data_IF_866017516410
#
_entry.id   IF_866017516410
#
_cell.length_a   1.000
_cell.length_b   1.000
_cell.length_c   1.000
_cell.angle_alpha   90.00
_cell.angle_beta   90.00
_cell.angle_gamma   90.00
#
_symmetry.space_group_name_H-M   'P 1'
#
loop_
_entity.id
_entity.type
_entity.pdbx_description
1 polymer ?
#
# COMPACT_ATOMS: atom_id res chain seq x y z
N UNK A 1 -2.39 1.80 -7.44
CA UNK A 1 -1.85 2.49 -8.51
C UNK A 1 -2.16 4.14 -8.63
N UNK A 2 -2.92 4.36 -7.84
CA UNK A 2 -2.82 5.99 -7.71
C UNK A 2 -2.78 7.00 -8.93
N UNK A 3 -2.75 6.47 -10.04
CA UNK A 3 -2.54 7.35 -11.21
C UNK A 3 -4.03 7.84 -11.95
N UNK A 4 -3.70 9.19 -11.85
CA UNK A 4 -5.25 9.89 -12.81
C UNK A 4 -5.60 8.88 -14.12
N UNK A 5 -5.43 8.44 -14.35
CA UNK A 5 -5.51 7.78 -15.60
C UNK A 5 -6.41 6.94 -15.36
N UNK A 6 -6.16 6.06 -14.54
CA UNK A 6 -6.93 5.24 -13.94
C UNK A 6 -7.87 5.01 -13.02
N UNK A 7 -8.00 6.71 -12.42
CA UNK A 7 -8.66 6.89 -11.11
C UNK A 7 -10.32 6.19 -11.12
N UNK A 8 -10.67 6.08 -12.20
CA UNK A 8 -11.96 5.58 -12.03
C UNK A 8 -12.59 3.91 -12.85
N UNK A 9 -11.43 3.78 -13.06
CA UNK A 9 -11.41 2.16 -13.66
C UNK A 9 -11.67 1.06 -11.97
N UNK A 10 -12.78 0.16 -12.31
CA UNK A 10 -13.13 -0.35 -11.76
C UNK A 10 -12.87 -1.68 -12.99
N UNK A 11 -11.88 -2.65 -11.94
CA UNK A 11 -11.51 -4.09 -12.45
C UNK A 11 -12.84 -5.03 -12.79
N UNK A 12 -13.03 -6.04 -13.20
CA UNK A 12 -14.51 -6.80 -13.29
C UNK A 12 -13.89 -8.22 -13.06
N UNK A 13 -12.58 -8.18 -12.50
CA UNK A 13 -12.02 -9.79 -11.96
C UNK A 13 -11.43 -9.51 -11.07
N UNK A 14 -11.35 -10.35 -10.24
CA UNK A 14 -10.12 -10.57 -8.49
C UNK A 14 -8.95 -11.23 -9.56
N UNK A 15 -7.35 -10.66 -8.79
CA UNK A 15 -6.02 -11.37 -8.89
C UNK A 15 -6.45 -12.45 -8.06
N UNK A 16 -5.38 -13.33 -8.33
CA UNK A 16 -5.31 -14.48 -7.83
C UNK A 16 -4.96 -14.92 -6.37
N UNK A 17 -4.58 -14.02 -6.16
CA UNK A 17 -4.00 -13.31 -4.58
C UNK A 17 -5.12 -13.15 -3.67
N UNK A 18 -5.49 -11.75 -4.46
CA UNK A 18 -7.33 -11.84 -4.11
C UNK A 18 -8.33 -12.66 -3.82
N UNK A 19 -8.54 -13.45 -5.04
CA UNK A 19 -9.30 -14.95 -4.73
C UNK A 19 -8.66 -15.60 -3.59
N UNK A 20 -7.49 -15.92 -3.12
CA UNK A 20 -6.67 -17.22 -2.62
C UNK A 20 -7.30 -16.39 -0.95
N UNK A 21 -7.25 -14.55 -0.82
CA UNK A 21 -7.62 -14.34 0.62
C UNK A 21 -8.85 -14.62 0.80
N UNK A 22 -9.62 -14.23 -0.52
CA UNK A 22 -10.95 -13.96 -0.02
C UNK A 22 -11.45 -15.87 0.68
N UNK A 23 -11.03 -16.61 0.06
CA UNK A 23 -11.32 -17.98 -0.03
C UNK A 23 -10.41 -18.71 1.28
N UNK A 24 -9.26 -17.94 1.90
CA UNK A 24 -9.30 -18.12 3.30
C UNK A 24 -9.96 -17.61 4.14
N UNK A 25 -10.78 -16.71 4.06
CA UNK A 25 -11.69 -16.10 5.01
C UNK A 25 -11.35 -14.52 5.31
N UNK A 26 -10.48 -14.27 4.83
CA UNK A 26 -10.18 -12.67 4.98
C UNK A 26 -10.79 -11.61 4.78
N UNK A 27 -11.58 -11.15 5.52
CA UNK A 27 -12.37 -9.19 5.25
C UNK A 27 -11.54 -8.43 4.47
N UNK A 28 -11.49 -7.87 3.51
CA UNK A 28 -10.91 -6.92 2.31
C UNK A 28 -11.42 -5.26 3.10
N UNK A 29 -11.09 -4.56 3.02
CA UNK A 29 -11.60 -3.72 3.69
C UNK A 29 -11.37 -2.41 3.64
N UNK A 30 -10.14 -2.73 1.76
CA UNK A 30 -9.99 -1.71 1.31
C UNK A 30 -9.12 -1.65 0.58
N UNK A 31 -8.84 -0.41 -0.81
CA UNK A 31 -7.25 -0.40 -1.36
C UNK A 31 -6.47 0.70 -0.77
N UNK A 32 -4.78 0.28 -0.17
CA UNK A 32 -4.46 0.89 0.61
C UNK A 32 -3.67 2.20 -0.67
N UNK A 33 -3.15 3.44 -0.21
CA UNK A 33 -2.54 4.17 -1.04
C UNK A 33 -1.00 3.49 -1.79
N UNK A 34 -0.23 4.03 -3.07
CA UNK A 34 0.61 4.14 -3.42
C UNK A 34 1.36 5.02 -4.34
N UNK A 35 2.31 5.18 -5.04
CA UNK A 35 2.70 6.13 -5.78
C UNK A 35 2.16 5.23 -7.19
N UNK A 36 2.19 6.68 -7.87
CA UNK A 36 1.85 6.26 -9.29
C UNK A 36 2.25 5.48 -9.71
N UNK A 37 1.61 4.42 -10.37
CA UNK A 37 1.34 3.27 -10.97
C UNK A 37 3.22 2.43 -9.86
N UNK A 38 3.69 2.96 -9.20
CA UNK A 38 4.33 2.04 -8.52
C UNK A 38 5.82 2.42 -8.52
N UNK A 39 6.05 3.47 -9.24
CA UNK A 39 7.28 4.05 -10.02
C UNK A 39 8.10 5.07 -8.68
N UNK A 40 7.86 5.00 -7.43
CA UNK A 40 8.83 5.36 -6.75
C UNK A 40 8.54 4.88 -5.34
N UNK A 41 9.85 5.11 -4.61
CA UNK A 41 10.68 4.70 -3.27
C UNK A 41 9.77 5.51 -2.08
N UNK A 42 8.78 6.54 -2.38
CA UNK A 42 8.21 7.38 -1.31
C UNK A 42 6.40 7.02 -1.78
N UNK A 43 5.70 7.29 -0.92
CA UNK A 43 4.01 7.36 -1.48
C UNK A 43 3.73 8.86 -1.61
N UNK A 44 3.48 9.24 -2.42
CA UNK A 44 3.06 10.72 -2.77
C UNK A 44 2.40 11.25 -4.05
N UNK A 45 1.52 10.36 -4.68
CA UNK A 45 0.89 10.90 -5.05
C UNK A 45 -0.04 12.24 -5.69
N UNK A 46 -0.15 12.44 -6.55
CA UNK A 46 -1.15 13.56 -6.68
C UNK A 46 -2.30 13.49 -6.30
N UNK A 47 -2.93 12.02 -6.65
CA UNK A 47 -4.30 11.64 -7.36
C UNK A 47 -4.93 11.60 -5.16
N UNK A 48 -4.63 10.91 -4.84
CA UNK A 48 -5.24 10.65 -3.34
C UNK A 48 -4.01 11.44 -2.36
N UNK A 49 -2.81 12.36 -2.83
CA UNK A 49 -2.34 12.68 -1.37
C UNK A 49 -1.11 12.09 -0.85
N UNK A 50 -0.39 12.49 -0.32
CA UNK A 50 0.62 11.96 0.31
C UNK A 50 -0.02 10.75 1.22
N UNK A 51 0.20 10.05 1.43
CA UNK A 51 0.72 8.82 2.69
C UNK A 51 1.38 9.77 3.79
N UNK A 52 1.31 9.46 5.04
CA UNK A 52 1.85 10.40 5.72
C UNK A 52 2.22 8.81 7.32
N UNK A 53 3.83 9.23 7.42
CA UNK A 53 4.51 7.93 7.98
C UNK A 53 3.76 8.40 9.80
N UNK A 54 3.05 6.94 10.24
CA UNK A 54 2.30 6.98 11.73
C UNK A 54 3.42 7.33 13.06
N UNK A 55 4.56 7.30 12.53
CA UNK A 55 5.80 7.77 14.00
C UNK A 55 6.29 9.25 13.98
N UNK A 56 5.88 9.88 12.87
CA UNK A 56 6.60 11.21 12.39
C UNK A 56 6.02 11.86 11.14
N UNK A 57 5.24 13.18 11.63
CA UNK A 57 4.58 13.94 10.28
C UNK A 57 6.34 14.34 9.69
N UNK A 58 5.94 14.79 8.26
CA UNK A 58 7.34 15.18 7.19
C UNK A 58 8.10 14.24 7.22
N UNK A 59 7.90 13.03 8.09
CA UNK A 59 8.53 11.72 7.23
C UNK A 59 8.12 10.88 6.20
N UNK A 60 9.03 10.30 5.09
CA UNK A 60 7.92 9.12 4.62
C UNK A 60 7.82 7.90 4.74
N UNK A 61 6.47 7.37 4.84
CA UNK A 61 6.20 5.89 4.86
C UNK A 61 6.97 5.15 4.47
N UNK A 62 7.88 5.35 3.17
CA UNK A 62 7.98 4.52 2.32
C UNK A 62 7.40 3.90 1.51
N UNK A 63 7.67 3.35 0.02
CA UNK A 63 6.96 3.07 -1.11
C UNK A 63 7.77 1.75 -1.85
N UNK A 64 7.00 1.46 -2.84
CA UNK A 64 5.76 1.67 -3.45
C UNK A 64 4.32 1.84 -2.32
N UNK A 65 4.37 0.26 -1.29
CA UNK A 65 3.47 0.21 -0.41
C UNK A 65 3.22 0.73 0.38
N UNK A 66 3.53 1.97 0.74
CA UNK A 66 3.93 3.03 1.90
C UNK A 66 2.59 3.26 2.57
N UNK A 67 1.22 3.07 2.08
CA UNK A 67 -0.25 2.98 2.57
C UNK A 67 -0.45 2.21 3.15
N UNK A 68 -0.06 0.24 2.79
CA UNK A 68 -0.07 -0.54 3.71
C UNK A 68 1.01 -0.53 4.42
N UNK A 69 1.89 -0.02 4.80
CA UNK A 69 2.53 -0.28 5.78
C UNK A 69 2.05 0.66 6.69
N UNK A 70 1.81 2.03 6.40
CA UNK A 70 1.39 2.98 6.91
C UNK A 70 -0.25 2.08 7.66
N UNK A 71 -1.03 2.02 7.13
CA UNK A 71 -2.40 1.30 7.91
C UNK A 71 -1.82 0.25 8.51
N UNK A 72 -0.43 -0.28 8.55
CA UNK A 72 -0.63 -1.80 9.86
C UNK A 72 0.29 -1.14 10.90
N UNK A 73 1.23 0.23 10.88
CA UNK A 73 1.96 0.69 11.62
C UNK A 73 1.02 1.55 12.90
N UNK A 74 -0.06 2.14 12.03
CA UNK A 74 -0.95 2.80 12.98
C UNK A 74 -2.49 1.73 13.07
N UNK A 75 -1.60 0.47 13.21
CA UNK A 75 -3.15 -0.40 13.49
C UNK A 75 -4.64 -0.44 13.30
N UNK A 76 -4.71 0.29 11.97
CA UNK A 76 -5.39 -0.10 11.26
C UNK A 76 -6.01 -1.32 10.64
N UNK A 77 -5.04 -2.09 10.57
CA UNK A 77 -5.32 -3.56 10.00
C UNK A 77 -4.13 -4.17 10.22
N UNK A 78 -4.30 -5.50 10.55
CA UNK A 78 -3.12 -6.54 11.26
C UNK A 78 -1.92 -6.88 10.03
N UNK A 79 -3.07 -7.32 9.18
CA UNK A 79 -2.13 -7.87 7.78
C UNK A 79 -2.50 -6.93 6.85
N UNK A 80 -1.68 -6.40 5.56
CA UNK A 80 -1.75 -5.94 4.22
C UNK A 80 -1.33 -6.69 3.13
N UNK A 81 -1.74 -6.81 1.81
CA UNK A 81 -0.99 -6.83 0.51
C UNK A 81 -0.03 -6.00 0.55
N UNK A 82 0.54 -6.53 -0.80
CA UNK A 82 1.93 -5.79 -0.73
C UNK A 82 2.83 -6.31 -1.97
N UNK A 83 2.99 -5.22 -3.15
CA UNK A 83 4.25 -6.03 -4.33
C UNK A 83 5.45 -5.12 -4.05
N UNK A 84 6.40 -6.32 -4.41
CA UNK A 84 8.02 -5.65 -4.55
C UNK A 84 8.61 -5.99 -5.86
N UNK A 85 8.45 -4.78 -6.44
CA UNK A 85 9.82 -5.00 -7.81
C UNK A 85 11.39 -4.43 -7.34
N UNK A 86 11.34 -3.37 -6.27
CA UNK A 86 12.74 -2.74 -6.02
C UNK A 86 13.13 -2.63 -4.50
N UNK A 87 12.35 -3.59 -3.85
CA UNK A 87 12.50 -3.32 -2.14
C UNK A 87 10.70 -2.37 -1.59
N UNK A 88 9.82 -2.26 -3.01
CA UNK A 88 8.65 -2.09 -2.27
C UNK A 88 7.80 -2.56 -1.23
N UNK A 89 8.01 -3.46 -0.61
CA UNK A 89 7.42 -4.34 0.72
C UNK A 89 8.50 -3.70 1.66
N UNK A 90 9.73 -4.49 1.58
CA UNK A 90 10.87 -4.15 2.95
C UNK A 90 11.32 -2.55 2.87
N UNK A 91 11.48 -1.26 2.24
CA UNK A 91 11.69 -0.53 2.07
C UNK A 91 10.72 0.44 3.30
N UNK A 92 9.08 0.62 2.49
CA UNK A 92 7.95 0.99 3.68
C UNK A 92 7.59 0.32 5.34
N UNK A 93 8.16 -0.94 5.05
CA UNK A 93 8.63 -1.44 6.18
C UNK A 93 9.11 -1.40 7.26
N UNK A 94 10.79 -1.28 6.24
CA UNK A 94 11.56 -0.40 7.43
C UNK A 94 11.21 0.88 7.99
N UNK A 95 11.11 1.78 6.83
CA UNK A 95 10.66 3.28 7.63
C UNK A 95 9.28 3.38 8.69
N UNK A 96 8.17 2.41 8.29
CA UNK A 96 7.36 1.88 9.69
C UNK A 96 7.22 1.42 10.42
N UNK A 97 8.74 0.54 10.83
CA UNK A 97 8.87 -0.23 12.03
C UNK A 97 7.71 -1.26 12.22
N UNK A 98 7.32 -2.07 10.74
CA UNK A 98 6.77 -3.70 10.67
C UNK A 98 8.07 -4.42 10.07
N UNK A 99 6.96 -5.47 9.88
CA UNK A 99 8.00 -6.69 9.37
C UNK A 99 6.94 -6.96 7.57
N UNK A 100 7.81 -6.96 6.59
CA UNK A 100 7.41 -6.73 5.17
C UNK A 100 8.37 -8.03 4.31
N UNK A 101 8.11 -9.27 3.91
CA UNK A 101 8.58 -10.18 3.40
C UNK A 101 7.21 -10.42 1.56
#
# INVERSE_FOLDING_TARGET
NSCLYLKDVVADFDTEVVRRMKAAGLVLVGKSNAPENGWSITTEPKLYGTTKNPWKEGITPGGSSGGAAAAIASRMVPIAEASDGAGSIRIPASCCGIVGL
#
